data_IF_573432131854
#
_entry.id   IF_573432131854
#
_cell.length_a   1.000
_cell.length_b   1.000
_cell.length_c   1.000
_cell.angle_alpha   90.00
_cell.angle_beta   90.00
_cell.angle_gamma   90.00
#
_symmetry.space_group_name_H-M   'P 1'
#
loop_
_entity.id
_entity.type
_entity.pdbx_description
1 polymer ?
#
# COMPACT_ATOMS: atom_id res chain seq x y z
N UNK A 1 -0.94 12.22 14.72
CA UNK A 1 -1.27 13.08 14.35
C UNK A 1 -3.00 12.37 13.87
N UNK A 2 -4.03 13.03 14.53
CA UNK A 2 -5.05 12.40 14.60
C UNK A 2 -5.60 13.29 13.78
N UNK A 3 -6.01 12.73 12.24
CA UNK A 3 -6.87 13.34 11.21
C UNK A 3 -8.49 12.78 11.71
N UNK A 4 -9.27 13.63 12.81
CA UNK A 4 -10.71 13.43 12.73
C UNK A 4 -11.83 13.03 12.04
N UNK A 5 -11.66 13.39 10.38
CA UNK A 5 -12.71 12.87 9.80
C UNK A 5 -11.84 13.28 8.17
N UNK A 6 -12.95 12.82 7.25
CA UNK A 6 -12.37 13.38 5.89
C UNK A 6 -11.96 14.46 5.26
N UNK A 7 -12.58 15.39 6.05
CA UNK A 7 -13.07 17.15 5.95
C UNK A 7 -10.96 17.44 6.09
N UNK A 8 -10.64 17.08 7.22
CA UNK A 8 -9.33 17.18 7.56
C UNK A 8 -8.38 17.03 6.34
N UNK A 9 -8.24 15.68 5.95
CA UNK A 9 -7.13 14.93 4.82
C UNK A 9 -7.71 16.03 3.73
N UNK A 10 -9.02 16.64 3.57
CA UNK A 10 -9.34 17.25 2.13
C UNK A 10 -8.81 18.77 2.43
N UNK A 11 -8.95 19.09 3.58
CA UNK A 11 -7.82 20.81 3.96
C UNK A 11 -6.45 20.25 3.98
N UNK A 12 -6.14 19.37 4.22
CA UNK A 12 -4.29 18.85 4.35
C UNK A 12 -3.80 18.83 3.44
N UNK A 13 -4.82 18.16 2.06
CA UNK A 13 -4.48 17.77 0.86
C UNK A 13 -4.66 16.17 0.39
N UNK A 14 -5.20 15.51 -0.21
CA UNK A 14 -5.50 14.33 -0.84
C UNK A 14 -4.29 13.35 -1.28
N UNK A 15 -3.26 14.26 -1.64
CA UNK A 15 -1.59 14.21 -2.19
C UNK A 15 -0.66 14.06 -0.81
N UNK A 16 -0.94 14.99 -0.52
CA UNK A 16 0.21 15.36 0.82
C UNK A 16 -0.24 13.90 1.93
N UNK A 17 -1.30 13.48 1.70
CA UNK A 17 -1.73 12.70 2.74
C UNK A 17 -1.23 10.81 2.20
N UNK A 18 -2.05 11.02 1.37
CA UNK A 18 -1.25 10.02 0.40
C UNK A 18 0.14 9.87 0.61
N UNK A 19 0.98 10.86 0.29
CA UNK A 19 2.23 10.64 -0.28
C UNK A 19 3.24 9.99 1.58
N UNK A 20 2.41 10.99 2.72
CA UNK A 20 2.79 10.52 4.07
C UNK A 20 2.54 8.87 4.74
N UNK A 21 1.11 8.74 3.79
CA UNK A 21 0.79 7.15 4.19
C UNK A 21 1.87 6.47 2.99
N UNK A 22 2.09 6.77 2.24
CA UNK A 22 3.69 5.47 1.56
C UNK A 22 4.49 5.45 2.40
N UNK A 23 4.99 6.78 2.61
CA UNK A 23 6.37 6.97 3.85
C UNK A 23 6.23 6.07 4.78
N UNK A 24 5.07 6.07 5.74
CA UNK A 24 5.00 5.69 6.46
C UNK A 24 4.99 4.24 6.36
N UNK A 25 4.29 3.54 5.46
CA UNK A 25 4.39 1.96 4.86
C UNK A 25 5.83 1.50 4.87
N UNK A 26 6.10 2.37 3.48
CA UNK A 26 7.90 2.20 3.86
C UNK A 26 8.90 1.93 4.92
N UNK A 27 8.39 2.94 5.93
CA UNK A 27 9.17 3.03 7.11
C UNK A 27 9.43 1.28 8.25
N UNK A 28 7.59 1.13 8.02
CA UNK A 28 7.18 0.13 8.89
C UNK A 28 8.00 -1.53 7.89
N UNK A 29 8.06 -1.66 6.22
CA UNK A 29 8.67 -2.39 6.07
C UNK A 29 9.86 -2.57 6.06
N UNK A 30 10.63 -1.70 5.93
CA UNK A 30 12.45 -1.57 6.65
C UNK A 30 12.28 -2.44 7.88
N UNK A 31 11.87 -2.06 8.90
CA UNK A 31 12.16 -2.29 10.36
C UNK A 31 11.54 -3.72 10.24
N UNK A 32 10.60 -4.07 9.82
CA UNK A 32 10.45 -5.91 9.46
C UNK A 32 11.01 -6.52 8.57
N UNK A 33 11.90 -5.87 7.22
CA UNK A 33 12.99 -6.63 6.98
C UNK A 33 14.38 -6.84 7.74
N UNK A 34 14.87 -5.92 8.55
CA UNK A 34 15.74 -5.80 9.54
C UNK A 34 15.36 -7.19 10.42
N UNK A 35 14.17 -7.06 11.34
CA UNK A 35 13.65 -7.98 12.32
C UNK A 35 13.92 -9.22 11.36
N UNK A 36 13.43 -9.13 10.13
CA UNK A 36 13.07 -10.91 10.13
C UNK A 36 14.45 -11.59 9.36
N UNK A 37 15.24 -10.55 8.77
CA UNK A 37 16.52 -10.73 8.40
C UNK A 37 17.63 -11.57 9.46
N UNK A 38 17.48 -10.60 10.73
CA UNK A 38 17.69 -11.20 12.13
C UNK A 38 17.48 -12.73 12.96
N UNK A 39 15.61 -12.44 12.71
CA UNK A 39 15.10 -13.72 12.85
C UNK A 39 15.78 -15.38 11.78
N UNK A 40 16.56 -14.97 11.00
CA UNK A 40 17.24 -15.98 9.90
C UNK A 40 15.92 -16.42 9.12
N UNK A 41 14.46 -15.52 8.41
CA UNK A 41 13.72 -15.98 7.84
C UNK A 41 13.98 -15.66 6.32
N UNK A 42 14.35 -16.66 5.52
CA UNK A 42 14.52 -16.21 4.32
C UNK A 42 13.70 -15.95 3.24
N UNK A 43 13.32 -15.05 3.13
CA UNK A 43 12.38 -14.20 1.74
C UNK A 43 12.69 -12.85 1.32
N UNK A 44 12.51 -13.21 0.00
CA UNK A 44 13.18 -12.19 -0.70
C UNK A 44 12.30 -10.65 -0.42
N UNK A 45 13.02 -10.47 0.14
CA UNK A 45 12.21 -8.30 0.13
C UNK A 45 12.57 -7.59 -1.11
N UNK A 46 13.41 -8.03 -2.45
CA UNK A 46 13.83 -7.02 -3.45
C UNK A 46 12.84 -6.96 -4.37
N UNK A 47 11.87 -8.57 -4.53
CA UNK A 47 11.28 -8.57 -5.57
C UNK A 47 9.54 -8.75 -4.91
N UNK A 48 9.54 -7.78 -3.62
CA UNK A 48 8.06 -8.50 -2.31
C UNK A 48 7.42 -7.28 -3.57
N UNK A 49 6.24 -8.20 -3.51
CA UNK A 49 4.70 -7.50 -4.73
C UNK A 49 4.11 -5.89 -3.47
N UNK A 50 3.91 -5.18 -4.08
CA UNK A 50 3.43 -4.13 -3.62
C UNK A 50 2.02 -3.84 -4.14
N UNK A 51 0.91 -3.72 -3.11
CA UNK A 51 -0.41 -3.22 -3.67
C UNK A 51 -0.73 -2.45 -4.09
N UNK A 52 0.10 -0.81 -3.58
CA UNK A 52 0.08 0.00 -3.94
C UNK A 52 0.92 0.39 -5.70
N UNK A 53 1.58 -0.62 -5.98
CA UNK A 53 2.31 -0.80 -7.43
C UNK A 53 1.34 -0.78 -8.36
N UNK A 54 1.48 0.00 -9.51
CA UNK A 54 0.67 0.76 -10.72
C UNK A 54 0.17 -0.90 -11.37
N UNK A 55 0.85 -1.82 -11.96
CA UNK A 55 0.78 -3.45 -12.13
C UNK A 55 -0.25 -4.13 -10.98
N UNK A 56 0.28 -3.90 -9.63
CA UNK A 56 -1.29 -4.30 -8.75
C UNK A 56 -2.42 -4.19 -9.32
N UNK A 57 -2.66 -2.89 -8.94
CA UNK A 57 -3.69 -2.15 -9.09
C UNK A 57 -4.73 -1.89 -10.43
N UNK A 58 -3.63 -2.19 -11.62
CA UNK A 58 -4.31 -2.46 -12.57
C UNK A 58 -4.74 -4.11 -12.62
N UNK A 59 -4.32 -5.12 -12.30
CA UNK A 59 -4.50 -6.21 -11.96
C UNK A 59 -6.00 -6.66 -11.37
N UNK A 60 -5.98 -5.31 -10.44
CA UNK A 60 -7.13 -5.00 -9.39
C UNK A 60 -8.02 -4.89 -9.94
N UNK A 61 -8.38 -3.76 -10.82
CA UNK A 61 -9.06 -2.98 -12.09
C UNK A 61 -9.63 -4.41 -12.97
N UNK A 62 -8.56 -5.12 -13.39
CA UNK A 62 -9.43 -6.10 -14.98
C UNK A 62 -10.11 -6.77 -13.39
N UNK A 63 -9.95 -7.51 -12.67
CA UNK A 63 -10.36 -8.57 -11.85
C UNK A 63 -11.81 -7.80 -11.34
N UNK A 64 -12.24 -6.70 -10.95
CA UNK A 64 -13.20 -5.89 -10.87
C UNK A 64 -14.51 -5.57 -12.61
N UNK A 65 -13.42 -5.65 -13.32
CA UNK A 65 -13.93 -5.60 -14.55
C UNK A 65 -14.85 -6.46 -15.13
N UNK A 66 -13.91 -8.09 -15.08
CA UNK A 66 -14.35 -9.38 -14.76
C UNK A 66 -15.68 -9.78 -14.32
N UNK A 67 -15.69 -9.62 -12.93
CA UNK A 67 -16.85 -9.32 -12.16
C UNK A 67 -17.86 -8.71 -12.39
N UNK A 68 -17.70 -7.84 -13.10
CA UNK A 68 -18.95 -6.59 -13.55
C UNK A 68 -19.58 -7.06 -14.61
N UNK A 69 -18.79 -7.72 -15.89
CA UNK A 69 -18.75 -8.19 -17.39
C UNK A 69 -20.05 -9.79 -16.82
N UNK A 70 -19.48 -10.53 -15.87
CA UNK A 70 -20.37 -11.67 -15.26
C UNK A 70 -21.41 -11.47 -14.68
N UNK A 71 -21.68 -10.46 -14.16
CA UNK A 71 -23.31 -9.48 -13.86
C UNK A 71 -23.01 -10.09 -11.82
N UNK A 72 -22.06 -10.32 -11.38
CA UNK A 72 -21.71 -10.60 -10.03
C UNK A 72 -21.51 -9.20 -9.15
#
# INVERSE_FOLDING_TARGET
MGFSGKSDIEKYGVAAFNQKCKESVQRHVGEFTEMTSRMGFWVDFEDAYWTMSPEYIESVWWSLQQIWKKGC
#
